data_IF_371991336223
#
_entry.id   IF_371991336223
#
_cell.length_a   1.000
_cell.length_b   1.000
_cell.length_c   1.000
_cell.angle_alpha   90.00
_cell.angle_beta   90.00
_cell.angle_gamma   90.00
#
_symmetry.space_group_name_H-M   'P 1'
#
loop_
_entity.id
_entity.type
_entity.pdbx_description
1 polymer ?
#
# COMPACT_ATOMS: atom_id res chain seq x y z
N UNK A 1 -19.01 10.30 -16.10
CA UNK A 1 -19.09 11.10 -17.19
C UNK A 1 -17.59 12.28 -16.60
N UNK A 2 -16.69 12.03 -16.58
CA UNK A 2 -15.84 13.01 -16.28
C UNK A 2 -16.42 14.93 -16.89
N UNK A 3 -16.39 15.42 -16.25
CA UNK A 3 -16.73 16.83 -16.66
C UNK A 3 -15.59 17.48 -17.31
N UNK A 4 -15.52 17.37 -18.40
CA UNK A 4 -14.19 17.83 -19.49
C UNK A 4 -13.77 19.02 -19.36
N UNK A 5 -14.53 20.50 -18.56
CA UNK A 5 -14.44 21.92 -18.69
C UNK A 5 -14.13 22.28 -17.49
N UNK A 6 -12.57 21.63 -17.36
CA UNK A 6 -11.91 22.05 -16.20
C UNK A 6 -11.10 22.82 -16.61
N UNK A 7 -10.78 24.01 -17.02
CA UNK A 7 -9.80 24.87 -17.65
C UNK A 7 -8.00 24.44 -16.49
N UNK A 8 -7.28 24.69 -16.99
CA UNK A 8 -5.70 24.16 -16.43
C UNK A 8 -5.63 26.29 -15.67
N UNK A 9 -5.46 25.58 -14.38
CA UNK A 9 -4.75 27.22 -14.01
C UNK A 9 -4.27 27.82 -14.90
N UNK A 10 -3.56 28.95 -14.85
CA UNK A 10 -2.64 29.84 -15.71
C UNK A 10 -1.39 29.45 -15.34
N UNK A 11 -0.49 28.87 -13.93
CA UNK A 11 0.68 28.69 -13.83
C UNK A 11 0.87 27.71 -12.21
N UNK A 12 1.78 27.89 -11.88
CA UNK A 12 1.80 26.70 -10.71
C UNK A 12 1.53 27.31 -9.49
N UNK A 13 1.82 28.97 -9.49
CA UNK A 13 1.23 29.93 -7.88
C UNK A 13 0.42 29.85 -7.81
N UNK A 14 -0.90 29.99 -9.30
CA UNK A 14 -2.20 29.85 -8.60
C UNK A 14 -2.93 28.63 -8.34
N UNK A 15 -1.86 27.13 -8.81
CA UNK A 15 -2.74 25.94 -8.49
C UNK A 15 -2.21 25.99 -6.65
N UNK A 16 -0.97 26.10 -6.58
CA UNK A 16 -0.50 26.51 -4.95
C UNK A 16 -1.51 26.85 -4.14
N UNK A 17 -1.87 28.17 -4.91
CA UNK A 17 -3.11 29.25 -4.07
C UNK A 17 -4.68 28.54 -3.84
N UNK A 18 -5.01 27.87 -4.93
CA UNK A 18 -6.00 26.58 -4.89
C UNK A 18 -5.75 25.42 -3.86
N UNK A 19 -4.71 24.50 -3.83
CA UNK A 19 -4.87 24.03 -2.57
C UNK A 19 -4.42 24.26 -1.72
N UNK A 20 -3.89 25.45 -1.14
CA UNK A 20 -4.21 25.77 0.11
C UNK A 20 -5.72 26.21 0.19
N UNK A 21 -6.13 26.72 -0.24
CA UNK A 21 -7.64 27.32 -0.04
C UNK A 21 -8.59 26.42 -0.21
N UNK A 22 -8.54 24.87 -0.59
CA UNK A 22 -9.53 24.38 -1.21
C UNK A 22 -9.13 22.86 -0.35
N UNK A 23 -9.35 22.41 1.14
CA UNK A 23 -9.00 21.93 1.76
C UNK A 23 -10.15 21.34 2.50
N UNK A 24 -10.52 20.08 2.15
CA UNK A 24 -11.27 19.38 2.42
C UNK A 24 -11.89 18.82 4.18
N UNK A 25 -12.79 18.57 4.78
CA UNK A 25 -13.17 18.34 6.22
C UNK A 25 -13.22 16.15 5.48
N UNK A 26 -12.70 15.20 6.62
CA UNK A 26 -12.66 14.14 5.94
C UNK A 26 -13.12 13.49 6.79
N UNK A 27 -13.91 12.40 6.43
CA UNK A 27 -14.04 11.26 7.38
C UNK A 27 -13.28 10.04 7.86
N UNK A 28 -13.03 9.55 9.16
CA UNK A 28 -11.73 8.57 9.52
C UNK A 28 -12.07 7.33 8.67
N UNK A 29 -11.27 7.31 7.84
CA UNK A 29 -10.63 6.10 6.49
C UNK A 29 -10.73 6.50 5.44
N UNK A 30 -10.78 7.90 5.05
CA UNK A 30 -10.22 8.51 4.31
C UNK A 30 -8.37 8.32 3.93
N UNK A 31 -8.29 8.27 2.60
CA UNK A 31 -6.81 8.44 2.66
C UNK A 31 -6.23 8.81 1.49
N UNK A 32 -5.05 8.94 1.51
CA UNK A 32 -4.52 9.75 0.43
C UNK A 32 -3.72 8.99 -0.78
N UNK A 33 -3.97 8.91 -2.01
CA UNK A 33 -4.09 8.49 -3.19
C UNK A 33 -2.22 8.09 -3.46
N UNK A 34 -1.53 9.27 -3.14
CA UNK A 34 -0.14 9.19 -3.04
C UNK A 34 0.57 9.00 -2.14
N UNK A 35 0.45 8.86 -0.76
CA UNK A 35 1.32 8.03 0.20
C UNK A 35 0.51 6.78 0.81
N UNK A 36 -0.81 6.72 0.97
CA UNK A 36 -1.78 5.78 1.31
C UNK A 36 -1.91 6.12 2.87
N UNK A 37 -1.18 7.29 3.56
CA UNK A 37 -1.52 7.71 4.63
C UNK A 37 -2.64 7.46 5.16
N UNK A 38 -3.68 7.33 5.93
CA UNK A 38 -5.21 7.56 6.26
C UNK A 38 -5.32 8.12 7.30
N UNK A 39 -6.16 9.05 7.07
CA UNK A 39 -6.08 10.21 7.79
C UNK A 39 -7.38 9.61 9.12
N UNK A 40 -7.00 9.91 10.33
CA UNK A 40 -7.74 9.82 11.50
C UNK A 40 -7.88 11.26 11.89
N UNK A 41 -9.71 11.38 12.24
CA UNK A 41 -9.50 12.50 12.95
C UNK A 41 -9.31 12.52 14.53
N UNK A 42 -8.10 13.84 14.52
CA UNK A 42 -7.97 13.82 16.17
C UNK A 42 -8.76 14.06 17.01
N UNK A 43 -8.98 12.80 17.68
CA UNK A 43 -9.34 12.29 18.75
C UNK A 43 -9.41 13.71 19.72
N UNK A 44 -10.57 14.96 20.26
CA UNK A 44 -11.10 16.06 20.34
C UNK A 44 -10.33 15.49 22.00
N UNK A 45 -9.39 16.72 21.90
CA UNK A 45 -8.69 16.55 23.39
C UNK A 45 -9.38 16.27 25.03
N UNK A 46 -9.32 14.98 24.87
CA UNK A 46 -10.47 14.46 26.04
C UNK A 46 -9.54 15.23 27.11
N UNK A 47 -10.47 16.07 28.15
CA UNK A 47 -9.67 16.77 29.23
C UNK A 47 -9.07 15.84 29.94
N UNK A 48 -7.94 15.97 30.42
CA UNK A 48 -6.70 15.32 30.92
C UNK A 48 -7.11 14.35 32.32
N UNK A 49 -7.55 13.34 31.96
CA UNK A 49 -7.96 12.75 33.48
C UNK A 49 -6.51 12.03 33.77
N UNK A 50 -6.40 13.46 35.00
CA UNK A 50 -4.43 12.96 35.45
C UNK A 50 -4.28 11.50 35.89
N UNK A 51 -3.72 10.56 35.64
CA UNK A 51 -3.37 9.15 35.73
C UNK A 51 -1.98 9.42 35.06
N UNK A 52 -1.02 9.12 36.05
CA UNK A 52 0.23 8.92 35.36
C UNK A 52 0.20 7.52 35.23
N UNK A 53 1.10 6.56 34.46
CA UNK A 53 1.45 5.48 34.30
C UNK A 53 2.40 4.78 33.46
N UNK A 54 3.58 5.36 33.07
CA UNK A 54 4.31 5.30 31.97
C UNK A 54 4.57 3.70 31.51
N UNK A 55 4.43 3.64 30.15
CA UNK A 55 4.59 2.49 29.48
C UNK A 55 5.52 2.69 28.27
N UNK A 56 6.66 2.23 27.76
CA UNK A 56 7.14 2.65 26.82
C UNK A 56 6.55 1.65 25.61
N UNK A 57 6.35 1.73 24.37
CA UNK A 57 5.70 1.04 23.37
C UNK A 57 6.18 1.78 21.99
N UNK A 58 7.50 1.09 21.79
CA UNK A 58 7.87 1.50 20.64
C UNK A 58 6.90 1.10 19.82
N UNK A 59 6.83 1.91 18.40
CA UNK A 59 6.03 1.78 17.36
C UNK A 59 5.19 2.12 16.67
N UNK A 60 5.70 3.18 15.61
CA UNK A 60 5.71 4.07 14.25
C UNK A 60 4.22 4.63 14.56
N UNK A 61 4.41 6.08 15.04
CA UNK A 61 3.33 6.79 14.42
C UNK A 61 4.53 8.09 14.13
N UNK A 62 4.24 7.86 12.98
CA UNK A 62 5.32 9.32 12.25
C UNK A 62 3.73 10.47 12.35
N UNK A 63 3.44 10.70 13.13
CA UNK A 63 2.97 12.00 13.69
C UNK A 63 3.73 13.49 12.66
N UNK A 64 3.09 12.52 11.54
CA UNK A 64 2.64 13.91 10.16
C UNK A 64 1.54 15.08 11.01
N UNK A 65 1.90 16.50 10.92
CA UNK A 65 0.82 17.38 11.17
C UNK A 65 -0.41 16.54 10.59
N UNK A 66 -1.09 17.56 11.01
CA UNK A 66 -2.27 17.61 10.31
C UNK A 66 -2.42 17.72 8.28
N UNK A 67 -2.23 16.72 8.22
CA UNK A 67 -2.08 17.03 6.79
C UNK A 67 -3.42 17.03 5.93
N UNK A 68 -3.56 18.09 5.33
CA UNK A 68 -5.04 18.72 4.76
C UNK A 68 -5.21 17.76 3.49
N UNK A 69 -6.53 17.66 3.41
CA UNK A 69 -6.76 16.64 2.29
C UNK A 69 -7.40 18.12 1.18
N UNK A 70 -6.97 17.77 -0.08
CA UNK A 70 -7.36 19.16 -0.87
C UNK A 70 -8.20 18.16 -2.04
N UNK A 71 -9.28 18.57 -2.57
CA UNK A 71 -10.13 17.97 -3.76
C UNK A 71 -9.26 18.91 -4.83
N UNK A 72 -9.27 18.09 -6.31
CA UNK A 72 -8.69 19.04 -7.02
C UNK A 72 -9.63 19.01 -8.17
N UNK A 73 -9.61 20.01 -9.16
CA UNK A 73 -11.09 20.54 -9.69
C UNK A 73 -11.44 18.71 -10.52
N UNK A 74 -10.94 18.36 -10.76
CA UNK A 74 -10.98 16.64 -11.96
C UNK A 74 -11.73 16.28 -10.30
N UNK A 75 -11.49 16.46 -9.03
CA UNK A 75 -12.80 15.74 -8.45
C UNK A 75 -11.75 14.62 -7.11
N UNK A 76 -10.54 14.32 -7.94
CA UNK A 76 -9.64 13.28 -6.63
C UNK A 76 -9.13 14.24 -5.61
N UNK A 77 -8.78 13.06 -4.76
CA UNK A 77 -8.40 14.55 -3.29
C UNK A 77 -7.50 13.35 -2.80
N UNK A 78 -6.15 14.50 -2.66
CA UNK A 78 -5.23 14.11 -2.00
C UNK A 78 -4.38 14.92 -0.73
N UNK A 79 -3.44 14.32 -0.11
CA UNK A 79 -3.01 15.43 0.73
C UNK A 79 -2.41 16.58 0.28
N UNK A 80 -2.69 17.62 1.00
CA UNK A 80 -1.92 18.48 0.38
C UNK A 80 -0.81 18.87 0.20
N UNK A 81 0.41 18.71 0.65
CA UNK A 81 2.11 18.24 0.54
C UNK A 81 2.24 17.49 -0.10
N UNK A 82 1.49 16.18 -0.26
CA UNK A 82 1.82 15.28 -1.78
C UNK A 82 0.90 15.72 -2.65
N UNK A 83 0.03 16.49 -3.00
CA UNK A 83 0.06 17.08 -4.72
C UNK A 83 0.97 17.78 -4.99
N UNK A 84 1.36 19.04 -3.94
CA UNK A 84 2.60 19.87 -4.05
C UNK A 84 3.92 19.63 -4.52
N UNK A 85 4.19 18.24 -3.74
CA UNK A 85 5.53 17.86 -4.11
C UNK A 85 5.10 17.06 -5.18
N UNK A 86 4.09 16.20 -5.75
CA UNK A 86 4.16 15.56 -6.76
C UNK A 86 4.03 16.94 -8.29
N UNK A 87 3.27 17.72 -7.92
CA UNK A 87 3.74 18.54 -9.08
C UNK A 87 4.95 19.35 -9.30
N UNK A 88 6.03 19.51 -8.09
CA UNK A 88 7.19 19.81 -8.00
C UNK A 88 8.33 18.97 -8.92
N UNK A 89 7.98 17.86 -8.74
CA UNK A 89 9.12 17.06 -9.69
C UNK A 89 8.57 16.31 -10.82
N UNK A 90 7.34 16.38 -10.77
CA UNK A 90 6.77 15.89 -12.05
C UNK A 90 7.13 16.72 -13.35
N UNK A 91 7.53 15.31 -15.11
CA UNK A 91 7.64 16.48 -15.53
C UNK A 91 6.52 16.92 -16.55
N UNK A 92 5.70 16.61 -15.77
CA UNK A 92 4.04 17.00 -16.31
C UNK A 92 3.51 17.51 -14.69
N UNK A 93 2.24 18.63 -15.05
CA UNK A 93 1.64 18.56 -13.88
C UNK A 93 0.30 18.59 -14.29
N UNK A 94 -0.25 17.22 -13.99
CA UNK A 94 -1.03 16.35 -14.22
C UNK A 94 -1.56 15.54 -12.73
N UNK A 95 -3.33 15.56 -12.71
CA UNK A 95 -3.69 14.87 -11.76
C UNK A 95 -3.33 13.43 -11.58
N UNK A 96 -2.54 12.77 -10.85
CA UNK A 96 -1.96 11.15 -10.61
C UNK A 96 -3.16 10.26 -11.11
N UNK A 97 -4.26 10.21 -10.63
CA UNK A 97 -5.51 9.43 -10.57
C UNK A 97 -6.09 9.77 -12.43
N UNK A 98 -5.86 10.85 -13.09
CA UNK A 98 -6.96 11.26 -14.60
C UNK A 98 -5.94 11.72 -15.42
N UNK A 99 -4.76 12.27 -14.92
CA UNK A 99 -3.54 13.07 -15.73
C UNK A 99 -4.45 14.18 -16.30
N UNK A 100 -5.45 14.78 -15.54
CA UNK A 100 -5.88 15.93 -15.70
C UNK A 100 -4.88 17.05 -15.55
N UNK A 101 -4.31 17.55 -16.64
CA UNK A 101 -3.54 18.89 -16.45
C UNK A 101 -4.11 20.23 -15.20
N UNK A 102 -3.34 20.05 -14.09
CA UNK A 102 -3.67 21.35 -13.48
C UNK A 102 -3.06 22.79 -13.65
N UNK A 103 -2.55 22.92 -14.25
CA UNK A 103 -1.88 24.19 -14.29
C UNK A 103 -0.90 24.04 -16.01
N UNK A 104 -0.93 25.27 -16.48
CA UNK A 104 -0.08 25.89 -17.66
C UNK A 104 1.38 25.47 -17.34
N UNK A 105 2.42 24.85 -17.43
CA UNK A 105 3.47 25.10 -18.04
C UNK A 105 4.28 26.02 -18.60
N UNK A 106 5.23 27.32 -18.51
CA UNK A 106 5.25 28.15 -19.74
C UNK A 106 5.92 27.20 -20.83
N UNK A 107 6.11 27.37 -22.24
CA UNK A 107 6.89 26.24 -22.86
C UNK A 107 8.00 26.34 -22.37
N UNK A 108 8.90 25.19 -22.39
CA UNK A 108 10.43 25.26 -22.49
C UNK A 108 10.81 26.27 -23.29
N UNK A 109 11.51 27.30 -22.64
CA UNK A 109 12.62 28.80 -23.56
C UNK A 109 13.18 27.50 -24.53
N UNK A 110 13.33 27.84 -25.74
CA UNK A 110 14.14 26.83 -26.65
C UNK A 110 15.12 27.00 -26.21
N UNK A 111 16.01 25.92 -25.39
CA UNK A 111 17.13 26.24 -25.43
C UNK A 111 18.02 25.98 -26.44
N UNK A 112 18.69 26.98 -27.08
CA UNK A 112 19.23 26.93 -27.88
C UNK A 112 20.51 25.96 -27.05
N UNK A 113 20.41 24.42 -28.27
CA UNK A 113 21.02 23.25 -28.35
C UNK A 113 22.67 23.58 -27.64
N UNK A 114 22.29 23.98 -26.15
CA UNK A 114 23.63 23.80 -25.57
C UNK A 114 24.74 22.66 -25.83
N UNK A 115 25.65 23.48 -26.30
CA UNK A 115 26.83 22.45 -26.93
C UNK A 115 27.15 21.63 -25.75
N UNK A 116 27.35 20.46 -25.81
CA UNK A 116 27.42 19.46 -24.52
C UNK A 116 28.14 20.20 -23.64
N UNK A 117 27.41 20.79 -22.49
CA UNK A 117 28.54 21.39 -21.84
C UNK A 117 29.00 20.79 -20.84
N UNK A 118 30.35 20.34 -21.14
CA UNK A 118 31.91 19.16 -20.55
C UNK A 118 31.12 18.67 -19.41
N UNK A 119 30.87 17.10 -19.12
CA UNK A 119 31.18 16.45 -18.24
C UNK A 119 32.08 16.42 -17.12
N UNK A 120 32.55 17.13 -16.27
CA UNK A 120 33.77 17.33 -15.77
C UNK A 120 33.42 18.17 -14.87
N UNK A 121 32.85 17.43 -13.68
CA UNK A 121 32.81 17.68 -12.59
C UNK A 121 31.33 16.82 -11.75
N UNK A 122 31.33 15.74 -12.08
CA UNK A 122 30.67 14.57 -11.37
C UNK A 122 31.72 13.68 -10.69
N UNK A 123 31.61 13.82 -9.45
CA UNK A 123 33.00 13.36 -8.69
C UNK A 123 32.78 11.95 -8.81
N UNK A 124 33.80 11.22 -9.57
CA UNK A 124 34.07 9.77 -9.93
C UNK A 124 33.72 9.06 -8.36
N UNK A 125 34.14 9.39 -7.66
CA UNK A 125 33.84 8.25 -6.31
C UNK A 125 32.36 7.98 -6.20
N UNK A 126 31.21 8.65 -6.72
CA UNK A 126 29.74 7.86 -6.58
C UNK A 126 28.91 6.77 -6.93
N UNK A 127 29.57 6.88 -8.68
CA UNK A 127 29.95 5.40 -9.63
C UNK A 127 30.69 4.47 -8.89
N UNK A 128 31.32 4.32 -8.28
CA UNK A 128 32.33 3.33 -7.82
C UNK A 128 31.34 2.98 -6.27
N UNK A 129 30.89 3.82 -5.33
CA UNK A 129 30.34 3.46 -4.70
C UNK A 129 28.68 3.14 -4.85
N UNK A 130 28.60 3.16 -5.73
CA UNK A 130 26.98 2.96 -6.57
C UNK A 130 27.12 1.24 -7.28
N UNK A 131 28.42 1.42 -7.54
CA UNK A 131 28.78 -0.10 -8.16
C UNK A 131 28.78 -1.23 -6.76
N UNK A 132 29.42 -0.73 -6.22
CA UNK A 132 29.85 -1.18 -5.01
C UNK A 132 28.84 -1.74 -3.93
N UNK A 133 27.71 -1.18 -3.84
CA UNK A 133 26.32 -1.42 -3.54
C UNK A 133 25.72 -2.06 -4.27
N UNK A 134 25.65 -2.03 -5.66
CA UNK A 134 25.17 -2.84 -6.28
C UNK A 134 25.31 -4.40 -6.33
N UNK A 135 26.80 -4.66 -6.63
CA UNK A 135 27.44 -5.54 -6.13
C UNK A 135 26.78 -6.63 -4.86
N UNK A 136 27.02 -5.91 -4.08
CA UNK A 136 26.30 -6.42 -2.40
C UNK A 136 24.75 -6.62 -2.72
N UNK A 137 24.00 -6.06 -3.26
CA UNK A 137 22.77 -6.48 -3.80
C UNK A 137 22.89 -8.10 -4.36
N UNK A 138 23.42 -7.86 -5.83
CA UNK A 138 23.55 -8.97 -6.25
C UNK A 138 23.66 -10.17 -5.40
N UNK A 139 25.33 -10.09 -4.28
CA UNK A 139 25.67 -10.90 -3.72
C UNK A 139 24.76 -11.56 -2.36
N UNK A 140 23.84 -10.68 -2.12
CA UNK A 140 22.57 -10.82 -0.79
C UNK A 140 21.86 -11.36 -1.71
N UNK A 141 21.32 -12.04 -2.90
CA UNK A 141 20.23 -12.22 -3.45
C UNK A 141 20.58 -14.17 -3.66
N UNK A 142 19.45 -14.49 -2.76
CA UNK A 142 19.89 -15.98 -2.38
C UNK A 142 20.23 -16.51 -3.52
N UNK A 143 21.10 -17.58 -3.67
CA UNK A 143 21.17 -18.21 -4.47
C UNK A 143 20.02 -18.86 -4.86
N UNK A 144 19.99 -19.26 -6.55
CA UNK A 144 18.57 -19.81 -6.80
C UNK A 144 18.18 -21.21 -6.38
N UNK A 145 18.80 -21.74 -6.29
CA UNK A 145 19.19 -23.20 -5.11
C UNK A 145 18.59 -23.23 -3.99
N UNK A 146 18.82 -22.33 -3.26
CA UNK A 146 18.53 -22.28 -1.65
C UNK A 146 16.99 -21.64 -1.86
N UNK A 147 16.76 -20.63 -2.53
CA UNK A 147 15.14 -20.58 -2.67
C UNK A 147 14.32 -21.64 -2.99
N UNK A 148 15.18 -22.72 -3.47
CA UNK A 148 14.51 -24.09 -3.82
C UNK A 148 14.44 -24.70 -2.64
N UNK A 149 15.35 -24.65 -2.16
CA UNK A 149 15.43 -25.83 -0.80
C UNK A 149 14.73 -25.30 -0.06
N UNK A 150 14.97 -24.42 -0.13
CA UNK A 150 13.83 -23.10 0.99
C UNK A 150 12.05 -23.71 1.01
N UNK A 151 11.84 -23.16 -0.21
CA UNK A 151 10.33 -23.85 -0.54
C UNK A 151 10.26 -25.15 -0.54
N UNK A 152 11.43 -26.23 -0.87
CA UNK A 152 10.89 -27.58 -0.69
C UNK A 152 10.87 -28.12 0.85
N UNK A 153 11.54 -27.48 1.94
CA UNK A 153 11.47 -27.24 3.29
C UNK A 153 10.01 -27.00 3.54
N UNK A 154 9.35 -25.87 3.03
CA UNK A 154 8.51 -25.47 3.53
C UNK A 154 7.21 -26.44 3.27
N UNK A 155 7.61 -27.06 1.96
CA UNK A 155 6.02 -28.14 1.67
C UNK A 155 6.10 -29.23 1.72
N UNK A 156 7.23 -29.85 2.49
CA UNK A 156 7.81 -30.94 3.44
C UNK A 156 6.96 -30.66 4.53
N UNK A 157 7.12 -29.93 5.45
CA UNK A 157 6.83 -29.31 6.72
C UNK A 157 5.19 -29.14 6.39
N UNK A 158 4.43 -28.68 5.54
CA UNK A 158 3.00 -28.50 5.57
C UNK A 158 2.39 -29.81 4.61
N UNK A 159 2.99 -30.34 4.56
CA UNK A 159 2.74 -32.00 4.26
C UNK A 159 2.48 -32.84 5.37
N UNK A 160 3.43 -32.76 6.31
CA UNK A 160 3.16 -33.58 7.77
C UNK A 160 2.76 -33.12 8.32
N UNK A 161 2.33 -32.02 7.95
CA UNK A 161 0.99 -31.03 8.91
C UNK A 161 -0.28 -31.41 8.38
N UNK A 162 -0.12 -31.22 7.59
CA UNK A 162 -1.65 -32.06 6.87
C UNK A 162 -2.11 -33.72 7.07
N UNK A 163 -0.81 -34.17 7.14
CA UNK A 163 -0.89 -35.96 7.23
C UNK A 163 -1.62 -35.65 8.80
N UNK A 164 -0.96 -35.13 9.91
CA UNK A 164 -1.26 -34.98 11.52
C UNK A 164 -2.61 -34.82 11.25
N UNK A 165 -2.87 -33.85 10.62
CA UNK A 165 -4.40 -33.18 10.90
C UNK A 165 -5.43 -34.58 10.05
N UNK A 166 -4.89 -35.66 9.21
CA UNK A 166 -5.60 -36.13 8.39
C UNK A 166 -5.87 -37.46 9.68
N UNK A 167 -4.73 -37.45 10.60
CA UNK A 167 -4.51 -38.63 11.70
C UNK A 167 -5.63 -38.51 12.56
N UNK A 168 -5.77 -37.02 13.28
CA UNK A 168 -6.75 -36.27 14.32
C UNK A 168 -7.91 -36.58 13.86
N UNK A 169 -8.68 -36.60 12.72
CA UNK A 169 -9.33 -36.20 12.11
C UNK A 169 -10.26 -38.00 12.06
N UNK A 170 -9.13 -38.93 11.50
CA UNK A 170 -9.28 -40.20 11.38
C UNK A 170 -9.42 -41.16 12.72
N UNK A 171 -8.82 -40.55 14.20
CA UNK A 171 -8.94 -40.79 15.29
C UNK A 171 -10.38 -40.35 15.88
N UNK A 172 -10.40 -39.56 15.52
CA UNK A 172 -11.87 -39.05 16.21
C UNK A 172 -13.25 -39.35 15.25
N UNK A 173 -13.07 -39.70 13.84
CA UNK A 173 -14.28 -40.89 13.64
C UNK A 173 -14.39 -42.02 13.94
N UNK A 174 -12.80 -42.65 14.08
CA UNK A 174 -13.40 -43.70 14.98
C UNK A 174 -14.09 -43.80 16.08
N UNK A 175 -13.42 -42.64 16.92
CA UNK A 175 -14.20 -42.78 18.48
C UNK A 175 -15.67 -41.97 18.28
N UNK A 176 -16.25 -41.03 17.65
CA UNK A 176 -17.73 -40.93 17.15
C UNK A 176 -17.83 -42.40 16.26
N UNK A 177 -17.28 -43.60 15.97
CA UNK A 177 -18.49 -44.74 15.48
C UNK A 177 -18.97 -45.40 17.11
N UNK A 178 -17.14 -45.52 17.99
CA UNK A 178 -17.53 -46.04 19.14
C UNK A 178 -18.67 -45.77 19.65
N UNK A 179 -19.04 -44.37 19.47
CA UNK A 179 -20.11 -43.90 20.55
C UNK A 179 -21.16 -44.48 20.01
N UNK A 180 -21.81 -44.61 18.93
CA UNK A 180 -22.68 -45.06 18.67
C UNK A 180 -23.34 -46.03 19.33
N UNK A 181 -24.78 -45.89 19.59
CA UNK A 181 -25.30 -46.89 19.76
C UNK A 181 -25.73 -48.52 19.27
N UNK A 182 -25.20 -49.62 20.03
CA UNK A 182 -25.80 -50.85 19.40
C UNK A 182 -27.33 -51.05 19.44
N UNK A 183 -27.89 -50.45 18.31
CA UNK A 183 -28.96 -50.86 18.07
C UNK A 183 -29.98 -50.05 16.85
N UNK A 184 -29.60 -48.58 16.16
CA UNK A 184 -29.80 -47.99 15.24
C UNK A 184 -30.24 -48.64 13.70
N UNK A 185 -30.16 -49.84 13.86
CA UNK A 185 -30.48 -50.60 12.43
C UNK A 185 -31.95 -50.31 12.13
N UNK A 186 -33.06 -49.96 12.68
CA UNK A 186 -34.28 -49.15 12.32
C UNK A 186 -34.27 -48.55 11.02
N UNK A 187 -34.15 -49.10 10.26
CA UNK A 187 -35.57 -48.20 8.87
C UNK A 187 -35.24 -48.16 7.55
N UNK A 188 -33.95 -49.30 7.13
CA UNK A 188 -34.02 -49.22 5.47
C UNK A 188 -34.31 -50.64 5.15
N UNK A 189 -35.42 -51.41 5.16
CA UNK A 189 -36.27 -52.68 4.52
C UNK A 189 -36.95 -51.78 3.86
N UNK A 190 -36.29 -51.73 1.99
CA UNK A 190 -37.03 -52.13 0.92
C UNK A 190 -38.23 -51.49 0.95
N UNK A 191 -38.54 -50.63 0.28
CA UNK A 191 -40.02 -50.36 -0.52
C UNK A 191 -39.30 -51.10 -1.77
N UNK A 192 -39.70 -52.38 -2.09
CA UNK A 192 -39.02 -52.75 -3.22
C UNK A 192 -40.52 -53.64 -3.57
N UNK A 193 -41.20 -53.68 -4.61
CA UNK A 193 -42.17 -54.91 -4.89
C UNK A 193 -43.87 -55.10 -4.58
N UNK A 194 -44.41 -54.43 -5.43
CA UNK A 194 -45.59 -55.02 -5.52
C UNK A 194 -46.05 -54.40 -6.95
N UNK A 195 -46.03 -55.48 -8.10
CA UNK A 195 -46.49 -55.66 -9.10
C UNK A 195 -47.31 -57.39 -9.30
#
# INVERSE_FOLDING_TARGET
MVNNNLLPFANREAFVTYVNGNTIDFDPGDKCDICYITYTRPLAPTPASSTSSAAPTEGLQQVGGPEFLVRLPCNHVFGRDCIRAWTEHAASPTCPMCRAVLYLTPPPKPTVPHSPTTTEDLPIGDIQHEIATLRRHVESVPRAEEVRQEASSRRAMSQEEEAAVRRVRSTLANLMRLLEPPGSEHGRRRVAQEE
#
